data_IF_409331841638
#
_entry.id   IF_409331841638
#
_cell.length_a   1.000
_cell.length_b   1.000
_cell.length_c   1.000
_cell.angle_alpha   90.00
_cell.angle_beta   90.00
_cell.angle_gamma   90.00
#
_symmetry.space_group_name_H-M   'P 1'
#
loop_
_entity.id
_entity.type
_entity.pdbx_description
1 polymer ?
#
# COMPACT_ATOMS: atom_id res chain seq x y z
N UNK A 1 -21.70 10.13 13.34
CA UNK A 1 -20.72 10.78 14.27
C UNK A 1 -20.54 10.28 15.78
N UNK A 2 -20.14 9.19 15.66
CA UNK A 2 -19.74 8.42 17.02
C UNK A 2 -18.86 8.86 17.85
N UNK A 3 -18.85 8.26 19.29
CA UNK A 3 -18.00 8.72 20.19
C UNK A 3 -16.12 8.57 19.86
N UNK A 4 -15.43 9.47 19.66
CA UNK A 4 -14.00 9.14 19.50
C UNK A 4 -13.47 8.09 21.01
N UNK A 5 -12.74 7.04 20.60
CA UNK A 5 -12.21 6.41 21.55
C UNK A 5 -10.70 6.49 21.77
N UNK A 6 -10.13 6.89 22.77
CA UNK A 6 -9.18 7.51 22.93
C UNK A 6 -8.09 6.21 23.78
N UNK A 7 -8.95 5.35 24.10
CA UNK A 7 -8.21 4.50 24.80
C UNK A 7 -7.17 3.25 23.43
N UNK A 8 -7.22 3.54 22.64
CA UNK A 8 -6.80 2.80 21.20
C UNK A 8 -5.46 3.06 20.79
N UNK A 9 -5.22 4.47 20.83
CA UNK A 9 -3.73 5.21 21.16
C UNK A 9 -2.98 4.57 21.36
N UNK A 10 -2.57 3.67 22.76
CA UNK A 10 -1.74 2.96 23.07
C UNK A 10 -1.50 1.88 22.46
N UNK A 11 -2.76 1.27 21.53
CA UNK A 11 -2.11 0.24 20.53
C UNK A 11 -1.79 0.12 19.24
N UNK A 12 -1.77 1.24 18.86
CA UNK A 12 -1.38 2.28 17.41
C UNK A 12 -0.08 2.04 17.54
N UNK A 13 0.27 1.50 16.22
CA UNK A 13 1.62 1.31 15.66
C UNK A 13 1.80 3.24 14.77
N UNK A 14 3.27 3.30 15.29
CA UNK A 14 3.30 4.31 14.89
C UNK A 14 3.28 4.53 13.09
N UNK A 15 2.27 5.72 13.26
CA UNK A 15 2.21 6.79 11.44
C UNK A 15 1.79 7.88 11.38
N UNK A 16 2.52 8.22 10.45
CA UNK A 16 3.02 10.17 10.19
C UNK A 16 1.62 10.50 10.05
N UNK A 17 1.01 9.91 9.25
CA UNK A 17 -0.44 10.76 8.36
C UNK A 17 -1.19 10.48 9.25
N UNK A 18 -1.46 10.26 10.08
CA UNK A 18 -2.47 10.23 11.19
C UNK A 18 -3.13 11.71 11.88
N UNK A 19 -4.19 11.75 11.90
CA UNK A 19 -4.70 13.36 12.43
C UNK A 19 -6.30 12.89 13.19
N UNK A 20 -6.08 13.75 13.62
CA UNK A 20 -7.94 14.25 14.59
C UNK A 20 -8.13 15.41 14.31
N UNK A 21 -8.88 15.80 13.74
CA UNK A 21 -9.54 17.38 13.39
C UNK A 21 -9.40 17.92 14.93
N UNK A 22 -9.46 19.34 15.00
CA UNK A 22 -9.07 20.43 15.83
C UNK A 22 -7.91 19.92 17.05
N UNK A 23 -7.34 18.55 16.76
CA UNK A 23 -6.34 18.23 18.08
C UNK A 23 -4.64 18.12 17.63
N UNK A 24 -4.84 18.58 16.66
CA UNK A 24 -3.39 18.60 16.04
C UNK A 24 -2.20 19.12 17.18
N UNK A 25 -1.37 18.14 17.15
CA UNK A 25 -0.08 18.42 18.36
C UNK A 25 -0.50 17.61 19.57
N UNK A 26 -0.86 17.34 19.81
CA UNK A 26 -2.04 16.59 20.98
C UNK A 26 -1.51 15.03 21.11
N UNK A 27 -0.30 14.97 20.75
CA UNK A 27 -0.10 13.15 20.68
C UNK A 27 -0.71 12.23 19.85
N UNK A 28 -1.64 12.66 18.86
CA UNK A 28 -2.37 12.11 18.28
C UNK A 28 -1.59 11.77 16.95
N UNK A 29 -1.02 12.56 16.49
CA UNK A 29 0.05 12.72 15.14
C UNK A 29 1.22 12.19 15.64
N UNK A 30 1.70 11.42 15.07
CA UNK A 30 2.98 10.48 15.50
C UNK A 30 4.09 11.40 14.78
N UNK A 31 5.04 12.58 15.35
CA UNK A 31 6.56 12.78 15.52
C UNK A 31 6.82 12.22 14.85
N UNK A 32 7.65 12.65 13.46
CA UNK A 32 8.50 12.05 12.87
C UNK A 32 9.83 12.17 13.15
N UNK A 33 10.77 12.97 13.64
CA UNK A 33 11.35 12.61 14.42
C UNK A 33 11.45 11.16 14.97
N UNK A 34 10.40 11.28 16.12
CA UNK A 34 10.06 10.06 17.55
C UNK A 34 9.91 8.76 16.42
N UNK A 35 9.58 8.96 15.55
CA UNK A 35 9.34 7.40 14.45
C UNK A 35 10.59 6.82 14.22
N UNK A 36 11.64 7.84 13.64
CA UNK A 36 12.64 7.63 13.21
C UNK A 36 13.53 6.75 13.87
N UNK A 37 13.51 8.00 15.40
CA UNK A 37 14.03 7.15 16.74
C UNK A 37 14.01 6.04 16.91
N UNK A 38 12.57 5.64 17.04
CA UNK A 38 12.10 4.36 17.29
C UNK A 38 12.34 2.93 16.12
N UNK A 39 12.40 3.87 15.05
CA UNK A 39 12.86 2.72 13.64
C UNK A 39 14.22 2.54 14.04
N UNK A 40 15.26 3.51 14.42
CA UNK A 40 16.81 3.28 14.82
C UNK A 40 16.67 2.09 15.67
N UNK A 41 16.36 2.70 17.29
CA UNK A 41 15.98 1.75 18.40
C UNK A 41 15.86 0.71 18.29
N UNK A 42 15.00 0.06 17.17
CA UNK A 42 14.37 -1.10 16.79
C UNK A 42 15.27 -1.90 15.35
N UNK A 43 16.46 -1.26 15.12
CA UNK A 43 16.88 -1.82 14.02
C UNK A 43 15.96 -1.86 12.42
N UNK A 44 15.10 -0.88 12.47
CA UNK A 44 13.84 -1.91 11.89
C UNK A 44 14.40 -0.28 10.38
N UNK A 45 14.67 -0.95 9.37
CA UNK A 45 15.15 -0.18 8.09
C UNK A 45 14.08 0.61 6.83
N UNK A 46 12.54 -0.04 7.10
CA UNK A 46 11.61 0.26 6.16
C UNK A 46 10.52 0.25 7.16
N UNK A 47 10.20 1.73 6.71
CA UNK A 47 9.00 1.88 6.60
C UNK A 47 7.85 1.96 5.39
N UNK A 48 6.70 1.07 5.93
CA UNK A 48 5.92 0.60 5.23
C UNK A 48 4.70 1.67 4.87
N UNK A 49 4.18 2.36 4.01
CA UNK A 49 3.23 3.80 4.55
C UNK A 49 2.15 3.69 2.71
N UNK A 50 1.31 3.31 3.24
CA UNK A 50 -0.22 3.53 2.40
C UNK A 50 -1.01 4.42 2.88
N UNK A 51 -1.72 5.33 2.00
CA UNK A 51 -3.07 6.28 2.92
C UNK A 51 -4.64 5.70 3.83
N UNK A 52 -3.92 4.40 3.63
CA UNK A 52 -5.28 3.03 4.43
C UNK A 52 -6.98 3.85 4.66
N UNK A 53 -7.42 3.63 5.38
CA UNK A 53 -8.41 4.08 5.94
C UNK A 53 -8.76 5.15 6.19
N UNK A 54 -9.82 6.08 5.96
CA UNK A 54 -9.52 7.37 6.43
C UNK A 54 -9.71 7.26 7.89
N UNK A 55 -10.24 6.05 8.56
CA UNK A 55 -10.77 6.07 10.04
C UNK A 55 -9.37 5.12 10.41
N UNK A 56 -8.92 4.74 11.42
CA UNK A 56 -7.89 3.77 11.82
C UNK A 56 -8.86 2.69 12.77
N UNK A 57 -8.67 1.92 13.64
CA UNK A 57 -9.55 0.87 14.10
C UNK A 57 -10.76 0.96 14.15
N UNK A 58 -11.53 0.30 13.88
CA UNK A 58 -13.05 0.41 14.73
C UNK A 58 -13.54 -1.18 14.73
N UNK A 59 -15.29 -1.31 15.64
CA UNK A 59 -15.65 -2.39 15.70
C UNK A 59 -16.15 -3.18 14.39
N UNK A 60 -16.58 -2.08 13.44
CA UNK A 60 -17.02 -2.56 12.12
C UNK A 60 -16.30 -3.08 10.95
N UNK A 61 -15.08 -3.50 10.94
CA UNK A 61 -13.85 -3.08 10.41
C UNK A 61 -13.93 -4.18 8.98
N UNK A 62 -15.15 -5.17 9.35
CA UNK A 62 -15.57 -6.39 8.50
C UNK A 62 -17.10 -6.34 8.20
N UNK A 63 -17.76 -5.22 8.38
CA UNK A 63 -19.08 -4.90 7.90
C UNK A 63 -19.20 -4.63 6.65
N UNK A 64 -20.23 -5.32 6.50
CA UNK A 64 -21.21 -4.78 5.09
C UNK A 64 -21.38 -2.89 4.64
N UNK A 65 -21.77 -2.04 5.43
CA UNK A 65 -22.32 -1.27 6.03
C UNK A 65 -21.90 -0.88 7.00
N UNK A 66 -21.00 0.55 7.52
CA UNK A 66 -21.06 1.42 8.69
C UNK A 66 -21.87 2.34 8.55
N UNK A 67 -22.32 2.35 10.02
CA UNK A 67 -23.23 3.74 10.78
C UNK A 67 -22.58 4.70 10.85
N UNK A 68 -23.34 5.56 10.22
CA UNK A 68 -22.72 6.88 10.68
C UNK A 68 -23.01 7.38 12.03
N UNK A 69 -23.79 6.88 13.15
CA UNK A 69 -24.04 6.78 14.45
C UNK A 69 -23.29 6.20 15.29
N UNK A 70 -22.48 5.08 14.73
CA UNK A 70 -21.55 4.23 14.90
C UNK A 70 -20.59 4.54 15.76
N UNK A 71 -19.44 4.08 16.77
CA UNK A 71 -18.32 4.38 17.53
C UNK A 71 -17.42 4.49 16.02
N UNK A 72 -16.25 5.82 16.67
CA UNK A 72 -15.79 6.24 15.27
C UNK A 72 -14.40 6.05 16.05
N UNK A 73 -13.74 5.25 16.00
CA UNK A 73 -11.93 5.13 16.46
C UNK A 73 -11.34 5.78 15.82
N UNK A 74 -10.90 7.05 16.15
CA UNK A 74 -9.46 8.19 15.86
C UNK A 74 -8.18 7.37 16.63
N UNK A 75 -7.02 7.89 15.85
CA UNK A 75 -6.93 8.94 15.32
C UNK A 75 -7.42 8.62 13.70
N UNK A 76 -7.81 9.33 12.93
CA UNK A 76 -7.75 9.24 11.27
C UNK A 76 -6.64 9.03 10.52
N UNK A 77 -6.50 8.40 9.37
CA UNK A 77 -5.32 8.93 8.33
C UNK A 77 -5.70 9.71 7.48
N UNK A 78 -4.95 10.59 7.08
CA UNK A 78 -5.61 11.10 5.98
C UNK A 78 -5.46 10.74 4.41
N UNK A 79 -6.06 11.22 3.42
CA UNK A 79 -6.06 10.78 2.50
C UNK A 79 -5.39 11.70 1.56
N UNK A 80 -4.68 11.18 0.85
CA UNK A 80 -3.67 11.86 -0.30
C UNK A 80 -4.27 12.95 -1.15
N UNK A 81 -5.65 12.82 -1.19
CA UNK A 81 -6.70 14.00 -1.77
C UNK A 81 -6.62 15.50 -1.04
N UNK A 82 -7.32 16.15 -1.25
CA UNK A 82 -7.47 17.39 -0.87
C UNK A 82 -8.99 17.27 -0.88
N UNK A 83 -9.82 18.31 -0.06
CA UNK A 83 -11.33 18.45 0.27
C UNK A 83 -11.54 19.56 -1.16
N UNK A 84 -12.60 19.79 -1.81
CA UNK A 84 -13.08 20.75 -2.52
C UNK A 84 -13.77 21.80 -2.14
N UNK A 85 -13.59 21.88 -0.79
CA UNK A 85 -15.13 22.42 -0.08
C UNK A 85 -16.11 22.28 -0.66
N UNK A 86 -16.73 21.73 -1.49
CA UNK A 86 -18.45 21.26 -2.29
C UNK A 86 -18.82 20.20 -1.69
N UNK A 87 -20.16 20.23 -1.75
CA UNK A 87 -21.36 19.27 -1.01
C UNK A 87 -20.83 18.16 0.10
N UNK A 88 -21.17 17.48 0.06
CA UNK A 88 -21.02 16.26 1.73
C UNK A 88 -20.61 15.51 1.72
N UNK A 89 -19.58 14.78 1.92
CA UNK A 89 -19.31 13.22 1.67
C UNK A 89 -19.76 12.61 2.71
N UNK A 90 -19.79 11.09 2.72
CA UNK A 90 -20.02 10.44 3.35
C UNK A 90 -20.39 10.18 5.24
N UNK A 91 -18.76 11.03 5.19
CA UNK A 91 -18.31 11.23 6.74
C UNK A 91 -18.45 12.47 7.50
N UNK A 92 -19.40 13.43 6.21
CA UNK A 92 -20.04 14.64 7.00
C UNK A 92 -19.36 15.86 6.19
N UNK A 93 -17.79 15.93 5.56
CA UNK A 93 -17.24 16.68 5.36
C UNK A 93 -17.24 17.01 4.39
N UNK A 94 -16.49 18.02 3.44
CA UNK A 94 -16.81 18.04 1.91
C UNK A 94 -15.88 17.16 1.01
N UNK A 95 -16.88 16.86 -0.11
CA UNK A 95 -16.10 15.83 -0.99
C UNK A 95 -14.76 16.12 -1.57
N UNK A 96 -14.27 14.92 -1.71
CA UNK A 96 -12.53 15.26 -2.03
C UNK A 96 -12.36 15.28 -3.70
N UNK A 97 -11.76 16.45 -3.96
CA UNK A 97 -11.17 16.27 -5.11
C UNK A 97 -10.01 15.57 -5.74
N UNK A 98 -10.29 14.83 -6.62
CA UNK A 98 -8.98 14.17 -6.64
C UNK A 98 -8.09 14.31 -7.48
N UNK A 99 -8.05 15.28 -7.84
CA UNK A 99 -7.09 16.39 -8.68
C UNK A 99 -6.51 16.90 -7.98
N UNK A 100 -6.76 17.26 -6.78
CA UNK A 100 -6.01 18.28 -5.61
C UNK A 100 -5.24 17.62 -5.00
N UNK A 101 -3.97 17.39 -4.47
CA UNK A 101 -3.06 17.00 -3.74
C UNK A 101 -3.40 17.23 -2.21
N UNK A 102 -3.34 16.60 -1.18
CA UNK A 102 -3.71 17.22 -0.07
C UNK A 102 -2.21 17.55 0.47
N UNK A 103 -2.04 18.71 0.58
CA UNK A 103 -0.32 19.41 0.89
C UNK A 103 0.05 19.25 2.56
N UNK A 104 -1.09 18.63 3.32
CA UNK A 104 -0.26 18.61 4.47
C UNK A 104 -0.09 16.49 4.61
N UNK A 105 -0.97 15.86 3.31
CA UNK A 105 -0.45 14.35 3.80
C UNK A 105 0.83 14.42 2.85
N UNK A 106 0.97 14.65 2.09
CA UNK A 106 2.35 14.86 0.79
C UNK A 106 3.57 15.14 1.66
N UNK A 107 3.29 16.39 2.78
CA UNK A 107 4.72 17.57 2.75
C UNK A 107 4.86 16.20 4.49
N UNK A 108 4.10 15.52 5.09
CA UNK A 108 4.76 14.70 5.77
C UNK A 108 5.61 13.67 5.80
N UNK A 109 5.00 12.93 4.59
CA UNK A 109 6.03 12.11 3.90
C UNK A 109 6.82 12.65 2.62
N UNK A 110 7.22 13.40 2.63
CA UNK A 110 8.22 14.37 2.48
C UNK A 110 9.42 14.78 3.24
N UNK A 111 8.68 15.00 4.66
CA UNK A 111 9.50 15.13 5.49
C UNK A 111 10.06 13.98 5.72
N UNK A 112 9.27 12.61 5.79
CA UNK A 112 9.59 11.57 6.40
C UNK A 112 10.98 11.02 6.02
N UNK A 113 10.74 11.14 4.37
CA UNK A 113 11.74 10.56 3.34
C UNK A 113 12.98 11.45 3.29
N UNK A 114 12.83 12.46 3.61
CA UNK A 114 14.35 13.74 3.41
C UNK A 114 14.97 13.26 4.85
N UNK A 115 14.46 13.09 6.18
CA UNK A 115 14.83 13.04 7.32
C UNK A 115 15.67 11.61 7.78
N UNK A 116 14.54 10.69 7.55
CA UNK A 116 14.78 9.28 7.22
C UNK A 116 16.13 8.55 6.01
N UNK A 117 16.17 9.38 5.50
CA UNK A 117 17.44 8.96 4.56
C UNK A 117 18.64 9.39 5.10
N UNK A 118 18.89 10.51 6.11
CA UNK A 118 20.02 10.83 6.51
C UNK A 118 20.40 9.37 7.81
N UNK A 119 19.40 8.92 8.36
CA UNK A 119 19.95 7.66 8.75
C UNK A 119 19.56 6.63 8.46
N UNK A 120 19.68 6.75 7.00
CA UNK A 120 19.71 5.42 5.84
C UNK A 120 18.42 4.58 5.94
N UNK A 121 17.36 5.16 5.99
CA UNK A 121 16.53 4.64 6.42
C UNK A 121 15.58 4.33 4.92
N UNK A 122 14.70 3.68 4.56
CA UNK A 122 13.60 3.89 3.20
C UNK A 122 11.99 3.82 3.90
N UNK A 123 11.23 4.43 2.69
CA UNK A 123 10.00 4.49 2.25
C UNK A 123 9.88 3.70 1.88
N UNK A 124 9.01 2.44 1.47
CA UNK A 124 8.13 1.78 1.34
C UNK A 124 6.58 2.46 0.94
N UNK A 125 6.44 3.35 -0.37
CA UNK A 125 5.56 3.98 -0.50
C UNK A 125 4.29 3.00 -1.53
N UNK A 126 3.49 2.72 -0.84
CA UNK A 126 2.19 1.63 -1.18
C UNK A 126 1.33 2.75 -2.09
N UNK A 127 1.13 3.08 -3.15
CA UNK A 127 0.54 3.94 -3.73
C UNK A 127 -1.25 4.16 -3.52
N UNK A 128 -1.38 2.70 -3.17
CA UNK A 128 -2.94 2.49 -3.42
C UNK A 128 -3.15 1.95 -2.25
N UNK A 129 -4.56 1.65 -1.54
CA UNK A 129 -4.94 0.80 -0.20
C UNK A 129 -6.15 -0.20 -1.34
N UNK A 130 -5.33 -1.00 -1.44
CA UNK A 130 -6.94 -2.44 -1.80
C UNK A 130 -8.32 -2.74 -1.41
N UNK A 131 -7.36 -3.07 0.03
CA UNK A 131 -8.66 -3.16 1.45
C UNK A 131 -9.80 -2.13 1.03
N UNK A 132 -9.59 -1.12 0.50
CA UNK A 132 -11.06 -0.19 0.72
C UNK A 132 -11.20 -0.66 -0.60
N UNK A 133 -11.19 -1.24 -1.57
CA UNK A 133 -12.24 -1.89 -2.75
C UNK A 133 -12.62 -2.83 -3.19
N UNK A 134 -11.83 -3.87 -2.30
CA UNK A 134 -12.09 -5.52 -2.57
C UNK A 134 -12.62 -6.30 -0.62
N UNK A 135 -12.26 -5.34 0.12
CA UNK A 135 -12.67 -6.19 1.50
C UNK A 135 -14.25 -6.04 2.09
N UNK A 136 -14.52 -5.04 2.67
CA UNK A 136 -15.99 -5.03 2.92
C UNK A 136 -16.31 -3.68 2.74
N UNK A 137 -17.64 -3.42 2.59
CA UNK A 137 -18.40 -2.40 2.43
C UNK A 137 -18.26 -0.85 3.20
N UNK A 138 -17.80 -1.62 4.08
CA UNK A 138 -17.60 -0.50 5.46
C UNK A 138 -16.16 0.25 5.36
N UNK A 139 -15.25 -0.12 4.37
CA UNK A 139 -14.31 0.02 4.22
C UNK A 139 -14.56 0.62 2.53
N UNK A 140 -14.89 0.97 1.70
CA UNK A 140 -15.62 1.69 0.71
C UNK A 140 -16.54 3.11 1.14
N UNK A 141 -17.30 2.73 2.15
CA UNK A 141 -17.93 3.69 2.18
C UNK A 141 -17.77 5.32 2.40
N UNK A 142 -16.20 5.15 3.16
CA UNK A 142 -15.76 6.99 3.41
C UNK A 142 -14.51 6.79 1.85
N UNK A 143 -14.32 5.61 1.46
CA UNK A 143 -13.30 5.67 -0.13
C UNK A 143 -13.30 7.27 -0.46
N UNK A 144 -12.12 7.94 -0.81
CA UNK A 144 -12.09 9.08 -1.87
C UNK A 144 -12.65 8.99 -3.39
N UNK A 145 -12.96 7.43 -3.78
CA UNK A 145 -12.89 7.09 -4.98
C UNK A 145 -14.06 6.94 -5.17
N UNK A 146 -14.59 6.63 -4.11
CA UNK A 146 -16.34 6.35 -3.92
C UNK A 146 -17.10 7.82 -4.79
N UNK A 147 -18.26 7.56 -5.68
CA UNK A 147 -18.61 8.19 -6.81
C UNK A 147 -19.70 9.84 -5.77
N UNK A 148 -20.19 9.30 -4.55
CA UNK A 148 -20.66 10.56 -3.41
C UNK A 148 -19.59 11.26 -2.71
N UNK A 149 -18.21 10.59 -2.57
CA UNK A 149 -17.18 11.09 -1.78
C UNK A 149 -16.17 12.00 -2.60
N UNK A 150 -16.56 12.34 -3.91
CA UNK A 150 -15.62 13.34 -4.72
C UNK A 150 -16.75 13.88 -5.72
N UNK A 151 -16.33 14.87 -6.15
CA UNK A 151 -16.37 15.56 -7.47
C UNK A 151 -16.17 15.60 -8.96
N UNK A 152 -15.25 14.43 -8.57
CA UNK A 152 -14.80 14.02 -10.15
C UNK A 152 -15.40 12.81 -10.96
N UNK A 153 -16.71 12.97 -10.58
CA UNK A 153 -17.70 11.77 -11.59
C UNK A 153 -16.94 10.45 -12.09
N UNK A 154 -16.44 9.75 -10.97
CA UNK A 154 -15.67 8.25 -10.96
C UNK A 154 -16.85 7.36 -11.35
N UNK A 155 -17.59 7.55 -11.40
CA UNK A 155 -18.97 6.49 -12.23
C UNK A 155 -18.80 5.29 -11.34
N UNK A 156 -18.64 4.96 -10.21
CA UNK A 156 -18.98 3.60 -8.99
C UNK A 156 -19.95 3.87 -8.98
N UNK A 157 -20.81 2.31 -8.92
CA UNK A 157 -22.06 2.28 -8.57
C UNK A 157 -22.38 2.83 -7.22
N UNK A 158 -23.77 3.17 -6.74
CA UNK A 158 -24.02 3.78 -5.80
C UNK A 158 -25.59 2.37 -5.32
N UNK A 159 -25.89 1.62 -4.61
CA UNK A 159 -24.07 1.29 -3.54
C UNK A 159 -24.01 0.40 -4.47
N UNK A 160 -22.65 0.10 -4.00
CA UNK A 160 -21.29 -0.66 -4.20
C UNK A 160 -21.99 -2.41 -4.56
N UNK A 161 -21.43 -2.90 -5.20
CA UNK A 161 -22.34 -4.13 -5.47
C UNK A 161 -21.25 -5.18 -4.73
N UNK A 162 -22.03 -6.22 -4.28
CA UNK A 162 -21.56 -6.96 -3.40
C UNK A 162 -21.42 -8.25 -3.67
N UNK A 163 -20.13 -9.14 -3.61
CA UNK A 163 -19.60 -10.36 -4.60
C UNK A 163 -19.37 -11.54 -3.06
N UNK A 164 -20.52 -11.80 -2.44
CA UNK A 164 -20.71 -12.43 -1.11
C UNK A 164 -21.38 -11.42 -0.19
N UNK A 165 -21.60 -12.30 1.27
CA UNK A 165 -21.90 -11.62 2.20
C UNK A 165 -21.47 -10.27 2.84
N UNK A 166 -20.08 -9.92 2.99
CA UNK A 166 -19.79 -8.74 3.48
C UNK A 166 -18.65 -8.03 2.24
N UNK A 167 -18.23 -8.36 0.69
CA UNK A 167 -17.23 -8.44 0.09
C UNK A 167 -17.92 -7.26 -0.87
N UNK A 168 -17.34 -5.91 -1.16
CA UNK A 168 -17.40 -5.23 -2.28
C UNK A 168 -16.87 -6.10 -3.82
N UNK A 169 -17.21 -5.53 -4.57
CA UNK A 169 -16.98 -5.99 -5.63
C UNK A 169 -16.80 -4.57 -6.63
N UNK A 170 -15.65 -3.78 -6.60
CA UNK A 170 -15.71 -2.43 -7.21
C UNK A 170 -14.30 -2.59 -8.03
N UNK A 171 -13.58 -3.76 -7.74
CA UNK A 171 -11.98 -3.59 -7.65
C UNK A 171 -12.06 -3.49 -9.48
N UNK A 172 -12.53 -4.67 -10.03
CA UNK A 172 -12.56 -4.19 -11.57
C UNK A 172 -12.89 -3.74 -12.15
N UNK A 173 -13.91 -2.56 -11.39
CA UNK A 173 -14.31 -0.99 -12.07
C UNK A 173 -13.18 -0.14 -11.92
N UNK A 174 -12.50 -0.18 -10.39
CA UNK A 174 -11.19 0.46 -9.90
C UNK A 174 -10.10 0.42 -10.74
N UNK A 175 -9.92 -0.84 -11.26
CA UNK A 175 -8.60 -1.16 -12.33
C UNK A 175 -8.87 -1.25 -13.87
N UNK A 176 -10.16 -0.77 -14.06
CA UNK A 176 -10.16 -0.52 -15.62
C UNK A 176 -9.96 0.73 -15.95
N UNK A 177 -8.74 0.64 -16.70
CA UNK A 177 -8.16 1.74 -17.62
C UNK A 177 -8.42 2.15 -18.97
N UNK A 178 -9.85 1.36 -19.27
CA UNK A 178 -10.15 1.75 -20.33
C UNK A 178 -11.23 2.67 -20.15
N UNK A 179 -12.18 3.30 -18.88
CA UNK A 179 -12.88 4.27 -18.72
C UNK A 179 -11.89 5.28 -18.23
N UNK A 180 -12.15 6.57 -18.70
CA UNK A 180 -11.61 7.62 -19.48
C UNK A 180 -11.17 8.69 -18.32
N UNK A 181 -12.53 9.04 -17.36
CA UNK A 181 -12.00 9.41 -16.45
C UNK A 181 -11.12 8.96 -15.33
N UNK A 182 -11.50 7.53 -14.47
CA UNK A 182 -10.49 6.68 -14.04
C UNK A 182 -9.41 6.36 -14.56
N UNK A 183 -8.77 6.41 -15.88
CA UNK A 183 -7.37 6.36 -16.51
C UNK A 183 -6.58 7.60 -15.96
N UNK A 184 -7.06 8.91 -16.34
CA UNK A 184 -7.01 10.07 -16.27
C UNK A 184 -6.44 10.26 -14.70
N UNK A 185 -7.68 10.17 -13.52
CA UNK A 185 -6.81 10.32 -12.43
C UNK A 185 -6.41 9.36 -12.03
N UNK A 186 -6.21 8.08 -12.09
CA UNK A 186 -5.25 7.17 -12.11
C UNK A 186 -3.71 7.95 -12.11
N UNK A 187 -3.66 8.07 -13.37
CA UNK A 187 -2.34 8.73 -14.38
C UNK A 187 -2.00 10.00 -13.31
N UNK A 188 -2.54 10.65 -13.03
CA UNK A 188 -2.28 12.20 -12.53
C UNK A 188 -2.09 11.94 -10.91
N UNK A 189 -2.97 10.86 -10.28
CA UNK A 189 -2.02 10.37 -8.93
C UNK A 189 -1.39 9.80 -8.39
N UNK A 190 -0.18 8.70 -9.61
CA UNK A 190 1.02 8.20 -9.57
C UNK A 190 1.94 9.22 -10.08
N UNK A 191 1.45 10.01 -10.85
CA UNK A 191 2.59 11.27 -11.17
C UNK A 191 2.84 11.95 -9.61
N UNK A 192 1.64 12.15 -8.95
CA UNK A 192 1.82 13.15 -8.17
C UNK A 192 2.60 12.31 -6.68
N UNK A 193 2.41 10.48 -6.57
CA UNK A 193 3.60 9.71 -6.23
C UNK A 193 4.63 10.09 -6.21
N UNK A 194 4.92 10.36 -8.03
CA UNK A 194 6.35 10.49 -8.31
C UNK A 194 7.21 11.70 -7.65
N UNK A 195 6.12 13.00 -8.44
CA UNK A 195 6.89 14.01 -8.03
C UNK A 195 7.16 14.43 -6.56
N UNK A 196 5.94 13.97 -5.35
CA UNK A 196 6.23 14.70 -4.11
C UNK A 196 7.79 13.85 -3.83
N UNK A 197 8.17 12.85 -4.50
CA UNK A 197 9.61 12.16 -3.80
C UNK A 197 10.56 12.02 -5.25
N UNK A 198 10.71 13.10 -5.86
CA UNK A 198 11.51 13.21 -7.62
C UNK A 198 12.95 13.11 -6.99
N UNK A 199 13.82 13.67 -5.72
CA UNK A 199 14.68 13.81 -6.06
C UNK A 199 14.94 13.22 -3.63
N UNK A 200 13.55 12.50 -3.55
CA UNK A 200 14.36 11.09 -2.53
C UNK A 200 14.37 10.20 -3.01
N UNK A 201 15.78 9.43 -3.37
CA UNK A 201 16.16 8.30 -3.84
C UNK A 201 16.06 6.90 -2.61
N UNK A 202 15.59 7.30 -1.50
CA UNK A 202 15.47 6.25 -0.35
C UNK A 202 13.84 6.15 -0.77
N UNK A 203 13.04 6.19 -1.22
CA UNK A 203 11.96 6.14 -1.08
C UNK A 203 11.31 5.05 -2.61
N UNK A 204 10.81 4.21 -2.27
CA UNK A 204 10.66 3.13 -3.26
C UNK A 204 8.99 3.01 -3.32
N UNK A 205 8.75 2.94 -5.00
CA UNK A 205 6.92 2.93 -5.16
C UNK A 205 7.08 1.38 -5.25
N UNK A 206 5.82 0.99 -4.76
CA UNK A 206 4.79 0.02 -5.19
C UNK A 206 2.95 0.31 -5.36
N UNK A 207 2.82 -0.87 -5.80
CA UNK A 207 1.43 -0.35 -6.50
C UNK A 207 0.21 -0.20 -5.60
N UNK A 208 0.47 -1.28 -4.26
CA UNK A 208 -0.69 -1.13 -3.17
C UNK A 208 -0.55 -1.97 -1.77
N UNK A 209 -0.66 -1.78 -1.15
CA UNK A 209 -0.97 -2.65 0.30
C UNK A 209 -1.56 -4.00 0.00
N UNK A 210 -0.97 -5.25 0.40
CA UNK A 210 -1.75 -6.32 -0.36
C UNK A 210 -2.08 -6.53 -1.87
N UNK A 211 -1.24 -6.16 -2.63
CA UNK A 211 -2.07 -6.10 -3.49
C UNK A 211 -1.89 -7.52 -5.01
N UNK A 212 -3.28 -7.87 -5.49
CA UNK A 212 -3.44 -8.79 -5.83
C UNK A 212 -4.35 -8.32 -7.41
N UNK A 213 -4.15 -7.28 -7.78
CA UNK A 213 -5.00 -6.42 -8.59
C UNK A 213 -4.25 -7.39 -10.24
N UNK A 214 -5.10 -6.69 -11.23
CA UNK A 214 -4.65 -7.77 -12.83
C UNK A 214 -3.56 -7.12 -13.33
N UNK A 215 -3.04 -7.60 -14.39
CA UNK A 215 -2.14 -7.35 -14.83
C UNK A 215 -1.69 -6.27 -15.69
N UNK A 216 -3.03 -5.63 -16.34
CA UNK A 216 -2.77 -4.97 -16.99
C UNK A 216 -3.38 -3.53 -16.53
N UNK A 217 -3.62 -3.21 -15.39
CA UNK A 217 -3.17 -2.40 -13.96
C UNK A 217 -1.60 -2.32 -13.91
N UNK A 218 -1.13 -3.54 -13.37
CA UNK A 218 0.73 -2.83 -13.27
C UNK A 218 1.36 -2.88 -14.68
N UNK A 219 0.75 -3.15 -15.58
CA UNK A 219 1.31 -2.17 -17.02
C UNK A 219 0.99 -0.88 -17.15
N UNK A 220 0.17 -0.51 -16.69
CA UNK A 220 -0.68 0.77 -16.85
C UNK A 220 0.70 1.67 -15.96
N UNK A 221 0.31 1.25 -15.02
CA UNK A 221 1.41 2.08 -13.81
C UNK A 221 2.78 2.08 -13.96
N UNK A 222 3.52 0.72 -14.93
CA UNK A 222 5.18 0.94 -14.96
C UNK A 222 4.98 1.95 -16.10
N UNK A 223 3.80 2.06 -17.06
CA UNK A 223 3.95 2.65 -18.34
C UNK A 223 4.09 4.21 -17.61
N UNK A 224 3.20 4.71 -16.77
CA UNK A 224 3.13 5.85 -16.05
C UNK A 224 4.19 5.99 -15.39
N UNK A 225 5.35 5.68 -14.94
CA UNK A 225 6.49 5.68 -14.42
C UNK A 225 7.31 5.95 -15.32
N UNK A 226 6.92 4.87 -16.98
CA UNK A 226 8.35 5.37 -17.73
C UNK A 226 8.61 6.12 -18.14
N UNK A 227 6.96 6.91 -18.53
CA UNK A 227 6.68 8.48 -19.34
C UNK A 227 7.29 9.08 -18.43
N UNK A 228 7.07 9.09 -17.14
CA UNK A 228 7.21 10.38 -16.32
C UNK A 228 8.74 10.50 -16.14
N UNK A 229 9.78 9.07 -15.91
CA UNK A 229 11.34 9.10 -15.74
C UNK A 229 11.18 10.15 -17.18
N UNK A 230 10.92 9.41 -18.78
CA UNK A 230 11.22 10.50 -20.29
C UNK A 230 11.06 11.76 -19.60
N UNK A 231 10.31 12.35 -19.10
CA UNK A 231 9.49 13.48 -19.72
C UNK A 231 10.36 14.14 -18.56
N UNK A 232 11.07 13.62 -17.55
CA UNK A 232 11.83 14.56 -16.13
C UNK A 232 13.66 14.31 -16.50
N UNK A 233 13.22 13.02 -16.69
CA UNK A 233 14.91 12.73 -16.52
C UNK A 233 15.18 12.18 -15.47
N UNK A 234 14.14 12.26 -14.63
CA UNK A 234 14.68 11.94 -13.35
C UNK A 234 14.41 9.85 -13.03
N UNK A 235 14.85 9.22 -11.90
CA UNK A 235 14.46 7.94 -11.88
C UNK A 235 13.35 7.77 -10.81
N UNK A 236 12.43 6.72 -10.60
CA UNK A 236 11.98 6.23 -9.42
C UNK A 236 12.22 5.13 -8.90
N UNK A 237 12.61 4.70 -7.47
CA UNK A 237 12.78 3.13 -7.24
C UNK A 237 11.30 2.35 -7.20
N UNK A 238 11.23 1.43 -8.08
CA UNK A 238 10.14 0.76 -8.57
C UNK A 238 10.41 -0.70 -7.29
N UNK A 239 9.81 -1.41 -6.85
CA UNK A 239 9.20 -2.10 -6.21
C UNK A 239 7.71 -3.13 -7.06
N UNK A 240 8.27 -4.37 -7.60
CA UNK A 240 7.74 -5.06 -7.92
C UNK A 240 6.92 -5.94 -7.05
N UNK A 241 5.85 -5.56 -6.32
CA UNK A 241 4.90 -6.51 -5.25
C UNK A 241 3.61 -6.73 -5.53
N UNK A 242 3.23 -8.16 -6.55
CA UNK A 242 1.94 -8.37 -7.12
C UNK A 242 2.36 -9.97 -6.67
N UNK A 243 1.48 -10.56 -7.40
CA UNK A 243 1.14 -12.26 -7.91
C UNK A 243 2.30 -12.43 -8.98
N UNK A 244 2.45 -14.22 -8.46
CA UNK A 244 3.49 -14.37 -9.15
C UNK A 244 2.95 -14.43 -10.41
N UNK A 245 2.39 -15.05 -11.10
CA UNK A 245 1.81 -14.88 -12.50
C UNK A 245 2.08 -13.63 -13.40
N UNK A 246 1.31 -11.90 -12.54
CA UNK A 246 1.65 -10.75 -12.68
C UNK A 246 2.89 -10.65 -12.73
N UNK A 247 3.80 -10.92 -11.99
CA UNK A 247 5.28 -10.50 -11.43
C UNK A 247 6.36 -11.30 -12.50
N UNK A 248 5.61 -12.65 -12.97
CA UNK A 248 6.19 -12.93 -13.77
C UNK A 248 6.44 -12.76 -15.70
N UNK A 249 5.13 -12.38 -15.91
CA UNK A 249 4.41 -11.11 -17.28
C UNK A 249 5.01 -10.29 -17.15
N UNK A 250 5.47 -9.50 -16.08
CA UNK A 250 6.31 -8.11 -16.07
C UNK A 250 7.57 -8.11 -16.74
N UNK A 251 8.37 -9.41 -15.23
CA UNK A 251 9.27 -9.52 -15.87
C UNK A 251 10.09 -10.15 -17.05
N UNK A 252 9.13 -10.72 -18.12
CA UNK A 252 8.88 -10.98 -19.08
C UNK A 252 8.83 -10.21 -20.16
N UNK A 253 8.32 -9.26 -20.15
CA UNK A 253 8.69 -7.97 -20.95
C UNK A 253 9.37 -6.80 -20.43
N UNK A 254 10.75 -6.89 -21.38
CA UNK A 254 11.77 -6.23 -21.50
C UNK A 254 11.54 -4.95 -20.85
N UNK A 255 10.66 -4.09 -21.81
CA UNK A 255 10.32 -2.77 -21.76
C UNK A 255 10.09 -2.40 -20.29
N UNK A 256 9.08 -3.08 -19.36
CA UNK A 256 8.60 -3.20 -18.16
C UNK A 256 9.47 -3.29 -16.99
N UNK A 257 9.71 -5.05 -17.82
CA UNK A 257 11.45 -5.06 -16.68
C UNK A 257 12.16 -4.13 -16.26
N UNK A 258 12.59 -3.12 -17.34
CA UNK A 258 13.79 -2.27 -17.23
C UNK A 258 13.59 -1.49 -16.03
N UNK A 259 11.90 -0.80 -15.86
CA UNK A 259 11.49 0.14 -14.90
C UNK A 259 11.62 -1.02 -13.29
N UNK A 260 11.33 -1.71 -13.35
CA UNK A 260 11.37 -2.27 -11.91
C UNK A 260 12.86 -2.93 -11.51
N UNK A 261 13.29 -1.86 -10.26
CA UNK A 261 14.54 -2.23 -9.16
C UNK A 261 14.15 -3.36 -8.79
N UNK A 262 13.14 -3.60 -7.92
CA UNK A 262 13.23 -4.34 -6.78
C UNK A 262 11.91 -5.47 -7.03
N UNK A 263 12.41 -7.02 -6.55
CA UNK A 263 11.00 -7.97 -7.01
C UNK A 263 10.77 -8.05 -5.49
N UNK A 264 9.57 -8.20 -4.91
CA UNK A 264 9.05 -8.12 -4.09
C UNK A 264 7.69 -9.03 -3.66
N UNK A 265 8.23 -10.10 -2.77
CA UNK A 265 7.97 -11.34 -2.95
C UNK A 265 7.05 -11.43 -1.89
N UNK A 266 5.51 -10.82 -1.74
CA UNK A 266 4.69 -10.39 -0.65
C UNK A 266 3.04 -11.48 -0.54
N UNK A 267 2.59 -11.89 -1.92
CA UNK A 267 1.75 -12.21 -2.35
C UNK A 267 1.28 -13.48 -2.62
N UNK A 268 2.24 -14.44 -2.97
CA UNK A 268 2.60 -15.73 -3.24
C UNK A 268 3.72 -16.53 -2.27
N UNK A 269 3.45 -17.80 -2.60
CA UNK A 269 4.57 -18.70 -1.70
C UNK A 269 5.04 -20.37 -2.69
N UNK A 270 5.91 -20.75 -3.31
CA UNK A 270 6.37 -22.17 -3.00
C UNK A 270 5.27 -22.79 -1.46
N UNK A 271 5.32 -24.02 -2.27
CA UNK A 271 4.61 -25.15 -1.08
C UNK A 271 5.70 -26.37 -1.61
N UNK A 272 5.46 -27.54 -0.80
CA UNK A 272 5.55 -28.97 -0.97
C UNK A 272 5.79 -29.42 -2.50
N UNK A 273 4.33 -29.31 -2.72
CA UNK A 273 3.42 -29.60 -3.79
C UNK A 273 3.34 -28.98 -5.06
N UNK A 274 3.66 -27.55 -5.20
CA UNK A 274 3.39 -26.40 -5.88
C UNK A 274 3.88 -25.21 -5.62
N UNK A 275 3.13 -24.26 -6.13
CA UNK A 275 2.75 -22.59 -5.87
C UNK A 275 1.37 -22.54 -5.18
N UNK A 276 1.44 -21.76 -3.83
CA UNK A 276 0.37 -20.89 -3.89
C UNK A 276 0.70 -19.30 -4.41
N UNK A 277 0.11 -18.88 -5.35
CA UNK A 277 -0.46 -18.08 -6.15
C UNK A 277 -1.63 -17.69 -6.73
N UNK A 278 -2.33 -16.65 -6.02
CA UNK A 278 -3.68 -16.70 -6.77
C UNK A 278 -3.58 -15.62 -8.04
N UNK A 279 -4.37 -16.03 -8.96
CA UNK A 279 -4.21 -15.57 -9.99
C UNK A 279 -4.52 -13.66 -10.01
N UNK A 280 -3.93 -12.92 -10.46
CA UNK A 280 -4.22 -11.67 -10.77
C UNK A 280 -5.09 -11.12 -11.37
N UNK A 281 -5.70 -10.65 -10.43
CA UNK A 281 -7.24 -9.63 -11.28
C UNK A 281 -8.46 -10.41 -10.14
N UNK A 282 -7.88 -11.69 -10.05
CA UNK A 282 -9.33 -12.50 -9.57
C UNK A 282 -8.98 -13.05 -7.97
N UNK A 283 -10.20 -13.23 -7.08
CA UNK A 283 -10.29 -13.58 -5.74
C UNK A 283 -9.03 -12.93 -4.97
N UNK A 284 -9.59 -11.77 -4.78
CA UNK A 284 -8.83 -10.87 -4.45
C UNK A 284 -8.84 -10.76 -2.74
N UNK A 285 -8.93 -11.51 -1.91
CA UNK A 285 -8.67 -11.79 -0.59
C UNK A 285 -7.07 -11.90 -0.09
N UNK A 286 -6.62 -10.50 -0.10
CA UNK A 286 -5.17 -10.30 0.46
C UNK A 286 -5.02 -10.74 1.47
N UNK A 287 -5.85 -10.60 2.81
CA UNK A 287 -5.53 -11.53 4.01
C UNK A 287 -5.80 -12.89 3.91
N UNK A 288 -6.09 -13.86 2.87
CA UNK A 288 -6.17 -15.04 3.11
C UNK A 288 -4.76 -15.64 2.30
N UNK A 289 -4.44 -14.69 1.89
CA UNK A 289 -2.36 -14.78 1.10
C UNK A 289 -1.44 -14.93 2.68
N UNK A 290 -1.71 -13.71 3.66
CA UNK A 290 -0.97 -13.24 4.53
C UNK A 290 -1.11 -14.91 5.98
N UNK A 291 -2.28 -15.07 5.38
CA UNK A 291 -2.85 -15.88 6.81
C UNK A 291 -1.83 -17.29 6.67
N UNK A 292 -1.91 -17.69 5.02
CA UNK A 292 -1.19 -18.77 4.51
C UNK A 292 0.12 -18.83 4.66
N UNK A 293 1.29 -17.37 4.66
CA UNK A 293 2.55 -17.43 4.90
C UNK A 293 2.77 -17.35 6.50
N UNK A 294 1.86 -17.71 7.64
CA UNK A 294 2.26 -17.99 8.66
C UNK A 294 3.29 -18.81 9.01
N UNK A 295 3.95 -18.54 10.41
CA UNK A 295 4.64 -20.23 10.49
C UNK A 295 3.64 -21.36 10.27
N UNK A 296 5.15 -22.64 10.08
CA UNK A 296 4.69 -23.77 9.91
C UNK A 296 3.84 -23.68 8.57
N UNK A 297 3.60 -22.72 7.53
CA UNK A 297 3.35 -22.64 6.05
C UNK A 297 4.35 -22.52 5.10
N UNK A 298 5.00 -21.61 5.41
CA UNK A 298 6.34 -21.26 4.66
C UNK A 298 7.47 -22.19 5.08
N UNK A 299 8.32 -23.07 4.08
CA UNK A 299 9.60 -23.80 5.05
C UNK A 299 10.35 -22.79 4.50
N UNK A 300 11.85 -23.07 5.25
CA UNK A 300 13.35 -22.13 4.95
C UNK A 300 13.34 -22.75 3.27
N UNK A 301 13.15 -23.75 2.93
CA UNK A 301 13.47 -24.41 1.53
C UNK A 301 12.30 -23.56 0.62
N UNK A 302 11.39 -23.28 1.01
CA UNK A 302 10.05 -22.60 0.15
C UNK A 302 10.61 -21.15 -0.13
N UNK A 303 10.83 -20.63 0.79
CA UNK A 303 11.03 -19.15 0.80
C UNK A 303 12.90 -19.01 -0.02
N UNK A 304 13.79 -19.75 0.51
CA UNK A 304 15.35 -19.67 0.10
C UNK A 304 14.76 -20.13 -1.91
N UNK A 305 13.98 -20.92 -2.22
CA UNK A 305 13.43 -21.18 -3.46
C UNK A 305 12.99 -20.32 -4.41
N UNK A 306 12.45 -19.44 -3.76
CA UNK A 306 11.28 -18.28 -4.08
C UNK A 306 12.32 -17.09 -4.50
N UNK A 307 12.87 -16.43 -3.30
CA UNK A 307 14.03 -15.57 -3.72
C UNK A 307 15.30 -15.98 -4.88
N UNK A 308 16.19 -17.23 -4.76
CA UNK A 308 17.08 -17.85 -5.30
C UNK A 308 16.86 -17.57 -6.81
N UNK A 309 15.16 -18.40 -6.89
CA UNK A 309 14.61 -18.05 -8.47
C UNK A 309 15.10 -17.12 -9.29
N UNK A 310 14.51 -15.59 -8.37
CA UNK A 310 14.69 -14.42 -9.11
C UNK A 310 15.94 -13.85 -9.62
N UNK A 311 16.79 -14.20 -7.84
CA UNK A 311 18.12 -13.54 -7.52
C UNK A 311 18.71 -14.40 -9.07
N UNK A 312 18.41 -15.51 -9.81
CA UNK A 312 19.48 -16.26 -10.60
C UNK A 312 18.94 -15.52 -11.88
N UNK A 313 17.51 -15.43 -11.96
CA UNK A 313 16.67 -15.03 -13.53
C UNK A 313 17.36 -13.32 -13.80
N UNK A 314 17.56 -12.98 -12.30
CA UNK A 314 17.86 -11.19 -13.03
C UNK A 314 18.44 -10.81 -11.85
N UNK A 315 20.24 -11.00 -12.06
CA UNK A 315 20.68 -10.64 -10.82
C UNK A 315 21.52 -9.50 -10.67
N UNK A 316 20.64 -8.38 -11.79
CA UNK A 316 20.86 -6.82 -11.37
C UNK A 316 19.51 -6.07 -10.43
N UNK A 317 18.96 -6.89 -10.12
CA UNK A 317 18.01 -6.53 -9.24
C UNK A 317 17.64 -6.79 -8.08
N UNK A 318 17.32 -6.33 -7.22
CA UNK A 318 17.33 -6.47 -5.75
C UNK A 318 16.13 -7.73 -5.61
N UNK A 319 16.10 -8.57 -4.21
CA UNK A 319 15.16 -9.27 -4.11
C UNK A 319 14.16 -9.19 -2.84
N UNK A 320 13.39 -8.84 -2.71
CA UNK A 320 12.98 -8.92 -1.16
C UNK A 320 11.84 -10.12 -0.99
N UNK A 321 12.08 -10.40 0.11
CA UNK A 321 10.70 -11.90 0.73
C UNK A 321 10.38 -10.97 2.27
N UNK A 322 8.98 -11.25 2.17
CA UNK A 322 7.94 -10.60 3.69
C UNK A 322 8.10 -11.39 4.45
N UNK A 323 9.59 -11.11 4.83
CA UNK A 323 9.50 -12.67 6.29
C UNK A 323 9.22 -12.21 8.03
N UNK A 324 8.49 -10.16 7.87
CA UNK A 324 8.31 -10.13 8.81
C UNK A 324 7.85 -10.20 10.36
N UNK A 325 7.35 -11.32 10.35
CA UNK A 325 6.59 -12.37 11.18
C UNK A 325 7.86 -13.53 11.89
N UNK A 326 8.74 -14.44 10.62
CA UNK A 326 9.37 -15.51 10.66
C UNK A 326 10.45 -15.15 10.69
N UNK A 327 11.70 -15.12 11.85
CA UNK A 327 12.89 -14.66 11.69
C UNK A 327 13.71 -16.06 11.40
N UNK A 328 13.02 -16.99 11.39
CA UNK A 328 13.75 -18.62 10.38
C UNK A 328 13.93 -18.07 9.18
N UNK A 329 12.77 -17.55 8.19
CA UNK A 329 13.04 -17.19 6.87
C UNK A 329 13.97 -15.90 6.35
N UNK A 330 14.11 -15.28 7.50
CA UNK A 330 15.34 -14.00 7.15
C UNK A 330 16.82 -14.68 6.95
N UNK A 331 17.09 -15.82 7.35
CA UNK A 331 18.34 -16.62 6.97
C UNK A 331 18.31 -17.15 5.65
N UNK A 332 16.71 -17.88 5.37
CA UNK A 332 16.29 -18.36 3.93
C UNK A 332 16.69 -17.07 3.10
N UNK A 333 16.47 -15.91 3.18
CA UNK A 333 15.95 -14.96 2.19
C UNK A 333 17.88 -14.53 1.80
N UNK A 334 18.51 -13.95 2.78
CA UNK A 334 19.83 -13.96 3.37
C UNK A 334 20.96 -15.27 1.93
N UNK A 335 20.61 -16.20 2.77
CA UNK A 335 21.30 -17.22 2.12
C UNK A 335 20.87 -17.42 0.29
N UNK A 336 20.10 -17.26 0.05
CA UNK A 336 19.51 -17.00 -1.19
C UNK A 336 19.59 -15.41 -1.94
N UNK A 337 20.44 -14.70 -1.36
CA UNK A 337 21.10 -13.75 -2.06
C UNK A 337 19.97 -12.58 -1.94
N UNK A 338 19.21 -12.72 -1.03
CA UNK A 338 17.80 -11.71 -1.07
C UNK A 338 18.26 -10.11 -0.35
N UNK A 339 17.64 -9.64 -0.78
CA UNK A 339 17.91 -8.21 0.40
C UNK A 339 16.70 -8.23 1.42
N UNK A 340 17.29 -6.90 2.20
CA UNK A 340 16.84 -6.98 3.37
C UNK A 340 16.33 -8.10 4.48
N UNK A 341 16.90 -8.59 4.52
CA UNK A 341 16.40 -10.21 5.45
C UNK A 341 16.35 -9.34 6.76
N UNK A 342 15.25 -9.92 7.36
CA UNK A 342 14.85 -9.69 8.90
C UNK A 342 15.94 -11.16 9.73
N UNK A 343 16.58 -10.77 9.67
CA UNK A 343 17.33 -12.42 10.71
C UNK A 343 17.26 -11.37 12.41
N UNK A 344 16.82 -12.67 13.44
CA UNK A 344 17.01 -12.42 14.89
C UNK A 344 18.01 -12.42 15.06
N UNK A 345 18.76 -10.82 15.91
CA UNK A 345 19.56 -10.91 16.70
C UNK A 345 19.80 -11.18 17.83
N UNK A 346 20.73 -12.32 18.04
CA UNK A 346 20.41 -12.62 19.70
C UNK A 346 20.41 -11.77 20.69
N UNK A 347 19.60 -11.79 21.93
CA UNK A 347 19.54 -11.14 22.71
C UNK A 347 21.41 -11.16 23.36
N UNK A 348 21.65 -9.28 23.19
CA UNK A 348 22.81 -9.39 23.91
C UNK A 348 22.73 -9.19 25.41
#
# INVERSE_FOLDING_TARGET
NGKLKTNFLKKASPAITRFVPGREGLGLTDRIDSVIGYMKQKNILVFDQNYGLWYDRRRDDHERVRRRDGDVWGPFYEQPFGRSGQGTAWEGLSKYDLNRPNAWYWSRLKEFAEKGSKDGLLLFHENYFQHNILEAGAHWVDCPWRSTNNINQTGFPEPAPFAGDKRIFVADMFYDITHPVRRELHRQYIRQCLNNFADNPNVIQLTSAEFTGPLHFVQFWLDVIAEWETETGKKAKVALSTTKDVQDAILADPKRAAVVDIIDIRYWHYKTDGVFAPEGGKNMAPRQHMRKMKVGKVTFTEAYKAVHEYRQKFPEKAVTFYAQNYPAMGWAVFMAGGSCPVIPCPDK
#
